data_IF_337524476820
#
_entry.id   IF_337524476820
#
_cell.length_a   1.000
_cell.length_b   1.000
_cell.length_c   1.000
_cell.angle_alpha   90.00
_cell.angle_beta   90.00
_cell.angle_gamma   90.00
#
_symmetry.space_group_name_H-M   'P 1'
#
loop_
_entity.id
_entity.type
_entity.pdbx_description
1 polymer ?
#
# COMPACT_ATOMS: atom_id res chain seq x y z
N UNK A 1 6.07 7.54 -3.37
CA UNK A 1 4.64 8.37 -3.55
C UNK A 1 5.42 10.17 -3.98
N UNK A 2 6.53 10.64 -2.78
CA UNK A 2 6.98 12.15 -3.81
C UNK A 2 7.27 11.83 -5.32
N UNK A 3 7.99 11.05 -5.64
CA UNK A 3 8.87 10.63 -6.91
C UNK A 3 7.60 10.86 -7.78
N UNK A 4 6.49 10.46 -7.29
CA UNK A 4 5.58 9.95 -8.32
C UNK A 4 4.56 11.35 -8.23
N UNK A 5 4.90 11.98 -7.84
CA UNK A 5 3.66 13.10 -7.34
C UNK A 5 2.41 12.86 -6.51
N UNK A 6 2.73 12.02 -5.75
CA UNK A 6 1.33 11.10 -4.79
C UNK A 6 1.43 11.48 -3.71
N UNK A 7 0.30 11.91 -2.92
CA UNK A 7 -0.28 12.09 -1.86
C UNK A 7 -0.81 11.12 -1.35
N UNK A 8 -0.24 10.12 -0.56
CA UNK A 8 -0.60 9.30 0.05
C UNK A 8 -1.21 9.29 1.20
N UNK A 9 -2.09 8.67 1.90
CA UNK A 9 -3.00 8.99 3.00
C UNK A 9 -2.61 7.53 3.77
N UNK A 10 -2.38 8.06 5.40
CA UNK A 10 -2.26 7.16 6.13
C UNK A 10 -3.50 6.26 6.28
N UNK A 11 -3.50 5.13 6.47
CA UNK A 11 -4.42 3.82 6.67
C UNK A 11 -5.17 4.47 7.75
N UNK A 12 -5.97 4.50 8.19
CA UNK A 12 -7.00 4.21 9.51
C UNK A 12 -6.50 2.99 10.14
N UNK A 13 -6.16 3.12 11.52
CA UNK A 13 -5.51 1.68 11.63
C UNK A 13 -6.85 0.55 12.01
N UNK A 14 -7.96 1.07 12.45
CA UNK A 14 -9.50 -0.08 12.23
C UNK A 14 -9.98 -0.42 11.01
N UNK A 15 -9.10 -0.27 10.18
CA UNK A 15 -9.42 -1.23 9.08
C UNK A 15 -8.62 -2.03 8.48
N UNK A 16 -7.76 -1.89 9.15
CA UNK A 16 -6.60 -3.00 8.21
C UNK A 16 -5.75 -3.50 9.68
N UNK A 17 -6.55 -3.78 10.63
CA UNK A 17 -5.47 -4.56 12.00
C UNK A 17 -5.18 -5.64 12.21
N UNK A 18 -5.67 -6.25 11.34
CA UNK A 18 -5.63 -8.09 10.57
C UNK A 18 -4.58 -7.68 10.02
N UNK A 19 -3.93 -7.15 9.46
CA UNK A 19 -2.86 -7.29 8.45
C UNK A 19 -1.43 -6.74 9.01
N UNK A 20 -1.80 -5.98 10.20
CA UNK A 20 -0.58 -5.30 10.87
C UNK A 20 -0.61 -6.16 11.79
N UNK A 21 -1.54 -7.22 12.44
CA UNK A 21 -1.53 -8.33 12.97
C UNK A 21 -0.65 -9.35 12.82
N UNK A 22 -0.88 -9.71 10.96
CA UNK A 22 -0.18 -10.75 10.82
C UNK A 22 1.40 -10.02 10.28
N UNK A 23 1.45 -9.02 10.03
CA UNK A 23 3.34 -8.37 10.24
C UNK A 23 4.05 -8.58 11.17
N UNK A 24 3.14 -8.57 12.35
CA UNK A 24 3.55 -8.55 13.71
C UNK A 24 3.65 -10.06 13.99
N UNK A 25 3.01 -10.78 13.92
CA UNK A 25 2.89 -12.35 14.02
C UNK A 25 4.48 -12.75 13.44
N UNK A 26 4.46 -12.38 12.18
CA UNK A 26 5.41 -13.22 11.37
C UNK A 26 6.61 -12.44 11.60
N UNK A 27 6.78 -11.44 12.69
CA UNK A 27 8.24 -10.62 13.11
C UNK A 27 8.72 -9.93 11.85
N UNK A 28 8.11 -9.41 11.22
CA UNK A 28 8.54 -8.64 9.82
C UNK A 28 7.63 -7.20 10.20
N UNK A 29 7.10 -6.58 11.23
CA UNK A 29 6.39 -5.25 11.25
C UNK A 29 7.30 -3.89 10.86
N UNK A 30 8.79 -4.34 10.76
CA UNK A 30 9.67 -3.13 10.62
C UNK A 30 10.52 -3.47 8.96
N UNK A 31 9.92 -4.46 8.76
CA UNK A 31 10.31 -4.57 6.79
C UNK A 31 8.82 -4.49 5.91
N UNK A 32 7.77 -4.48 6.69
CA UNK A 32 6.58 -5.20 5.80
C UNK A 32 5.47 -3.52 5.96
N UNK A 33 5.48 -3.16 4.76
CA UNK A 33 4.59 -2.22 4.37
C UNK A 33 3.18 -2.48 3.54
N UNK A 34 1.96 -1.88 4.16
CA UNK A 34 0.77 -2.10 3.24
C UNK A 34 -0.05 -0.88 2.70
N UNK A 35 0.06 -1.37 0.96
CA UNK A 35 -0.39 -0.38 0.17
C UNK A 35 -2.21 -0.57 0.26
N UNK A 36 -2.75 0.24 0.33
CA UNK A 36 -4.33 0.66 0.45
C UNK A 36 -5.03 1.05 -1.05
N UNK A 37 -5.82 0.79 -1.64
CA UNK A 37 -7.00 1.33 -2.23
C UNK A 37 -7.93 2.22 -1.90
N UNK A 38 -7.97 3.36 -1.67
CA UNK A 38 -9.44 3.88 -1.11
C UNK A 38 -11.20 3.31 -2.21
N UNK A 39 -11.70 2.24 -1.02
CA UNK A 39 -12.57 1.30 -1.85
C UNK A 39 -14.14 2.05 -1.05
N UNK A 40 -15.17 2.15 -1.97
CA UNK A 40 -16.51 2.53 -1.47
C UNK A 40 -16.87 0.76 -1.22
N UNK A 41 -18.32 0.81 -0.12
CA UNK A 41 -18.83 -0.85 -0.10
C UNK A 41 -17.70 -2.27 -0.18
N UNK A 42 -16.82 -2.06 0.43
CA UNK A 42 -16.38 -2.86 0.84
C UNK A 42 -16.71 -4.41 1.63
N UNK A 43 -16.79 -5.44 0.99
CA UNK A 43 -17.53 -6.47 0.90
C UNK A 43 -18.99 -6.63 0.20
N UNK A 44 -19.35 -6.02 -0.56
CA UNK A 44 -20.29 -5.96 -1.55
C UNK A 44 -20.06 -5.19 -3.14
N UNK A 45 -20.45 -4.99 -3.91
CA UNK A 45 -20.17 -4.22 -4.90
C UNK A 45 -18.91 -3.24 -4.68
N UNK A 46 -17.66 -3.45 -4.97
CA UNK A 46 -16.56 -2.70 -4.75
C UNK A 46 -16.56 -1.59 -5.70
N UNK A 47 -16.34 -0.01 -5.27
CA UNK A 47 -15.84 0.70 -6.28
C UNK A 47 -14.71 1.84 -5.83
N UNK A 48 -13.92 1.77 -6.87
CA UNK A 48 -12.60 2.54 -6.97
C UNK A 48 -12.50 3.34 -7.46
N UNK A 49 -11.60 4.59 -7.31
CA UNK A 49 -11.38 5.44 -8.59
C UNK A 49 -10.94 4.77 -9.48
N UNK A 50 -11.11 5.27 -11.03
CA UNK A 50 -10.52 4.38 -12.18
C UNK A 50 -9.29 4.27 -12.70
N UNK A 51 -8.13 5.11 -11.65
CA UNK A 51 -7.28 5.34 -12.07
C UNK A 51 -6.33 4.79 -10.59
N UNK A 52 -6.80 4.42 -9.50
CA UNK A 52 -6.30 3.70 -8.81
C UNK A 52 -5.34 2.60 -8.89
N UNK A 53 -5.71 1.41 -9.56
CA UNK A 53 -4.94 0.46 -9.68
C UNK A 53 -3.56 1.04 -10.46
N UNK A 54 -4.18 1.74 -11.56
CA UNK A 54 -2.66 2.49 -12.29
C UNK A 54 -1.48 3.22 -11.39
N UNK A 55 -2.01 3.64 -10.07
CA UNK A 55 -1.36 4.44 -9.53
C UNK A 55 -0.33 3.44 -8.42
N UNK A 56 -1.32 2.91 -7.93
CA UNK A 56 -0.77 1.48 -7.04
C UNK A 56 0.39 1.21 -7.61
N UNK A 57 0.05 0.58 -9.10
CA UNK A 57 1.00 -0.18 -9.47
C UNK A 57 2.46 0.34 -10.26
N UNK A 58 2.17 1.34 -10.54
CA UNK A 58 3.38 2.59 -10.27
C UNK A 58 4.03 3.20 -9.23
N UNK A 59 3.56 2.93 -8.31
CA UNK A 59 3.81 3.15 -6.59
C UNK A 59 4.83 1.61 -6.32
N UNK A 60 4.23 0.47 -6.46
CA UNK A 60 5.04 -0.45 -6.83
C UNK A 60 6.08 -0.49 -7.12
N UNK A 61 5.76 -0.93 -8.79
CA UNK A 61 7.02 -0.55 -9.34
C UNK A 61 8.55 0.39 -9.07
N UNK A 62 8.34 1.40 -8.79
CA UNK A 62 8.82 2.49 -8.44
C UNK A 62 9.88 2.26 -6.91
N UNK A 63 9.01 1.49 -6.24
CA UNK A 63 9.71 0.94 -4.61
C UNK A 63 10.32 -0.34 -5.38
N UNK A 64 10.09 -0.92 -5.86
CA UNK A 64 10.57 -2.14 -5.96
C UNK A 64 12.21 -2.08 -7.43
N UNK A 65 11.90 -0.97 -8.17
CA UNK A 65 12.75 -0.63 -8.71
C UNK A 65 14.43 0.23 -7.97
N UNK A 66 13.93 1.04 -7.00
CA UNK A 66 14.36 2.16 -6.10
C UNK A 66 15.34 0.83 -5.12
N UNK A 67 14.54 -0.27 -4.72
CA UNK A 67 15.45 -0.77 -3.94
C UNK A 67 16.24 -1.93 -4.55
N UNK A 68 15.57 -2.47 -5.76
CA UNK A 68 16.41 -3.07 -6.66
C UNK A 68 18.51 -2.65 -6.94
N UNK A 69 18.04 -1.24 -7.09
CA UNK A 69 19.48 -0.29 -7.02
C UNK A 69 19.82 0.06 -5.71
N UNK A 70 19.73 -0.62 -4.87
CA UNK A 70 19.73 0.16 -2.82
C UNK A 70 20.28 -0.81 -2.56
N UNK A 71 21.40 -1.88 -3.11
CA UNK A 71 22.44 -2.61 -2.51
C UNK A 71 23.46 -2.24 -3.41
N UNK A 72 23.62 -1.30 -3.29
CA UNK A 72 25.07 0.15 -3.88
C UNK A 72 25.24 0.36 -2.85
#
# INVERSE_FOLDING_TARGET
>A
GEKLGLSPQAAVLGAFESDASHAKAAGVGPRAGLLCVPTLSTHGNEVIARRSLDTVADLLLEFLCDTAGGFR
#
